data_IF_614480338183
#
_entry.id   IF_614480338183
#
_cell.length_a   1.000
_cell.length_b   1.000
_cell.length_c   1.000
_cell.angle_alpha   90.00
_cell.angle_beta   90.00
_cell.angle_gamma   90.00
#
_symmetry.space_group_name_H-M   'P 1'
#
loop_
_entity.id
_entity.type
_entity.pdbx_description
1 polymer ?
#
# COMPACT_ATOMS: atom_id res chain seq x y z
N UNK A 1 -20.38 -21.42 -4.92
CA UNK A 1 -21.51 -20.42 -4.66
C UNK A 1 -21.47 -19.89 -3.30
N UNK A 2 -21.40 -18.76 -3.07
CA UNK A 2 -21.23 -18.27 -1.74
C UNK A 2 -22.93 -17.92 -0.88
N UNK A 3 -22.29 -18.98 0.13
CA UNK A 3 -23.52 -18.67 1.29
C UNK A 3 -23.13 -17.35 1.70
N UNK A 4 -24.24 -16.83 2.39
CA UNK A 4 -24.01 -15.06 2.91
C UNK A 4 -23.99 -14.36 1.74
N UNK A 5 -25.05 -13.07 1.38
CA UNK A 5 -24.69 -12.05 0.89
C UNK A 5 -23.69 -11.08 1.39
N UNK A 6 -22.47 -11.40 2.49
CA UNK A 6 -21.35 -10.53 2.53
C UNK A 6 -20.76 -10.53 2.31
N UNK A 7 -20.09 -8.82 1.21
CA UNK A 7 -19.56 -8.92 0.34
C UNK A 7 -17.86 -9.06 1.14
N UNK A 8 -16.69 -9.65 0.19
CA UNK A 8 -15.76 -9.71 1.03
C UNK A 8 -15.20 -8.64 1.51
N UNK A 9 -13.98 -8.71 2.63
CA UNK A 9 -14.07 -7.53 3.16
C UNK A 9 -11.85 -7.75 3.54
N UNK A 10 -11.13 -7.36 3.10
CA UNK A 10 -10.19 -7.98 3.06
C UNK A 10 -9.63 -7.02 4.06
N UNK A 11 -8.79 -7.66 5.08
CA UNK A 11 -8.82 -6.95 7.07
C UNK A 11 -6.80 -6.99 7.29
N UNK A 12 -6.64 -8.68 6.94
CA UNK A 12 -5.31 -8.86 7.33
C UNK A 12 -4.50 -9.48 6.20
N UNK A 13 -3.01 -8.99 6.11
CA UNK A 13 -2.50 -9.79 5.16
C UNK A 13 -1.52 -10.71 6.55
N UNK A 14 -1.15 -12.41 6.05
CA UNK A 14 -0.46 -12.79 6.72
C UNK A 14 0.77 -12.97 5.83
N UNK A 15 2.05 -13.27 6.50
CA UNK A 15 3.13 -13.35 6.04
C UNK A 15 3.87 -15.05 6.35
N UNK A 16 4.93 -15.25 5.59
CA UNK A 16 4.86 -16.60 5.92
C UNK A 16 6.84 -16.85 5.29
N UNK A 17 7.40 -17.83 6.04
CA UNK A 17 8.61 -17.82 5.26
C UNK A 17 8.35 -19.03 3.99
N UNK A 18 7.41 -20.02 4.13
CA UNK A 18 7.69 -20.98 3.82
C UNK A 18 8.45 -22.08 4.22
N UNK A 19 8.76 -22.14 5.31
CA UNK A 19 9.49 -22.65 6.08
C UNK A 19 10.90 -22.78 6.38
N UNK A 20 11.07 -21.53 5.96
CA UNK A 20 12.77 -21.61 6.18
C UNK A 20 13.45 -20.59 5.08
N UNK A 21 15.23 -20.50 5.02
CA UNK A 21 15.70 -20.38 4.33
C UNK A 21 15.34 -20.31 2.54
N UNK A 22 15.55 -19.86 1.81
CA UNK A 22 15.79 -20.13 0.57
C UNK A 22 16.50 -21.37 0.10
N UNK A 23 16.40 -22.47 -0.06
CA UNK A 23 16.59 -23.59 -0.16
C UNK A 23 16.58 -25.04 1.03
N UNK A 24 16.01 -24.43 2.01
CA UNK A 24 15.21 -25.37 2.70
C UNK A 24 14.36 -26.40 2.68
N UNK A 25 13.70 -25.35 1.63
CA UNK A 25 12.48 -25.34 1.24
C UNK A 25 11.68 -25.05 -0.28
N UNK A 26 11.28 -26.22 -1.09
CA UNK A 26 10.75 -25.71 -2.47
C UNK A 26 10.04 -24.35 -2.50
N UNK A 27 10.30 -23.82 -3.43
CA UNK A 27 9.36 -22.75 -3.22
C UNK A 27 7.67 -22.85 -3.71
N UNK A 28 6.89 -22.06 -2.86
CA UNK A 28 5.69 -22.22 -2.74
C UNK A 28 4.92 -21.97 -3.80
N UNK A 29 4.01 -23.13 -4.40
CA UNK A 29 3.41 -23.11 -5.53
C UNK A 29 2.27 -22.86 -5.00
N UNK A 30 1.53 -21.41 -5.50
CA UNK A 30 0.22 -21.46 -4.69
C UNK A 30 -0.63 -21.93 -5.43
N UNK A 31 -1.32 -22.81 -4.90
CA UNK A 31 -2.68 -23.80 -5.46
C UNK A 31 -3.88 -23.17 -4.80
N UNK A 32 -5.15 -23.03 -5.57
CA UNK A 32 -6.45 -22.47 -5.43
C UNK A 32 -6.76 -23.33 -4.18
N UNK A 33 -6.57 -24.59 -4.28
CA UNK A 33 -7.02 -25.53 -2.84
C UNK A 33 -6.68 -25.18 -1.76
N UNK A 34 -5.16 -24.18 -1.73
CA UNK A 34 -4.53 -24.27 -0.32
C UNK A 34 -5.34 -23.62 0.64
N UNK A 35 -5.42 -23.89 1.81
CA UNK A 35 -6.00 -23.47 2.63
C UNK A 35 -5.62 -22.51 3.85
N UNK A 36 -4.41 -22.56 3.95
CA UNK A 36 -3.05 -21.85 5.08
C UNK A 36 -2.12 -21.68 4.17
N UNK A 37 -1.25 -20.74 5.04
CA UNK A 37 0.32 -20.17 4.45
C UNK A 37 1.04 -21.50 4.71
N UNK A 38 1.95 -21.68 4.32
CA UNK A 38 3.13 -22.66 4.77
C UNK A 38 4.07 -21.71 5.46
N UNK A 39 4.11 -22.25 7.55
CA UNK A 39 4.27 -21.46 8.16
C UNK A 39 4.19 -19.89 8.24
N UNK A 40 3.56 -19.28 9.00
CA UNK A 40 2.85 -18.46 9.30
C UNK A 40 3.71 -17.51 10.21
N UNK A 41 4.74 -16.34 10.03
CA UNK A 41 5.76 -15.68 10.69
C UNK A 41 4.96 -14.45 11.47
N UNK A 42 4.19 -13.75 10.43
CA UNK A 42 3.61 -12.62 10.86
C UNK A 42 1.97 -12.22 10.55
N UNK A 43 0.92 -11.74 11.29
CA UNK A 43 -0.21 -11.32 10.75
C UNK A 43 -0.21 -9.32 10.91
N UNK A 44 -0.18 -8.71 9.89
CA UNK A 44 -0.26 -7.25 9.36
C UNK A 44 -1.50 -7.22 9.13
N UNK A 45 -2.39 -5.93 10.12
CA UNK A 45 -3.48 -5.39 9.17
C UNK A 45 -3.05 -4.66 7.63
N UNK A 46 -3.76 -4.69 6.60
CA UNK A 46 -3.75 -4.10 4.99
C UNK A 46 -3.54 -2.52 5.85
N UNK A 47 -2.52 -1.47 4.95
CA UNK A 47 -2.75 -0.20 5.43
C UNK A 47 -3.10 -0.03 4.03
N UNK A 48 -3.13 -0.56 2.90
CA UNK A 48 -3.66 0.17 1.63
C UNK A 48 -4.45 -0.98 0.66
N UNK A 49 -5.96 -0.96 0.37
CA UNK A 49 -6.42 -1.72 -0.38
C UNK A 49 -6.92 -0.77 -1.73
N UNK A 50 -6.77 -1.25 -2.79
CA UNK A 50 -7.07 -0.02 -3.88
C UNK A 50 -6.96 -1.27 -4.76
N UNK A 51 -7.94 -0.70 -6.36
CA UNK A 51 -8.04 -1.39 -7.34
C UNK A 51 -7.21 -0.91 -8.34
N UNK A 52 -6.12 -1.80 -9.19
CA UNK A 52 -5.00 -0.71 -9.81
C UNK A 52 -5.57 -0.62 -11.16
N UNK A 53 -4.59 0.80 -11.42
CA UNK A 53 -4.94 1.19 -12.44
C UNK A 53 -4.80 0.94 -13.92
N UNK A 54 -4.05 -0.11 -14.12
CA UNK A 54 -3.32 -1.21 -15.12
C UNK A 54 -4.67 -1.84 -15.40
N UNK A 55 -5.28 -2.37 -14.22
CA UNK A 55 -6.22 -4.07 -14.48
C UNK A 55 -7.75 -3.54 -13.38
N UNK A 56 -8.73 -3.63 -14.03
CA UNK A 56 -10.05 -3.23 -13.05
C UNK A 56 -10.38 -4.36 -12.71
N UNK A 57 -9.54 -5.51 -13.17
CA UNK A 57 -9.82 -7.25 -12.02
C UNK A 57 -8.78 -7.11 -11.17
N UNK A 58 -8.03 -6.31 -11.01
CA UNK A 58 -7.11 -6.72 -10.18
C UNK A 58 -6.81 -5.61 -8.87
N UNK A 59 -6.83 -6.41 -7.82
CA UNK A 59 -6.75 -5.59 -6.12
C UNK A 59 -5.74 -5.51 -6.08
N UNK A 60 -4.73 -4.04 -5.21
CA UNK A 60 -3.83 -3.99 -4.81
C UNK A 60 -3.88 -4.10 -3.07
N UNK A 61 -3.08 -5.27 -2.61
CA UNK A 61 -3.24 -5.14 -1.10
C UNK A 61 -1.75 -4.75 -0.77
N UNK A 62 -1.37 -3.67 0.23
CA UNK A 62 -0.64 -3.24 0.25
C UNK A 62 -0.10 -3.20 2.25
N UNK A 63 0.73 -3.91 2.24
CA UNK A 63 1.32 -3.66 4.37
C UNK A 63 2.40 -3.59 4.27
N UNK A 64 2.80 -2.40 5.07
CA UNK A 64 4.19 -2.10 5.21
C UNK A 64 4.41 -3.09 6.45
N UNK A 65 5.18 -3.58 7.13
CA UNK A 65 6.02 -4.04 7.77
C UNK A 65 7.03 -3.08 8.60
N UNK A 66 7.19 -2.42 9.99
CA UNK A 66 7.66 -2.38 10.63
C UNK A 66 9.15 -2.52 10.97
N UNK A 67 9.84 -1.83 11.44
CA UNK A 67 11.44 -2.02 11.78
C UNK A 67 11.56 -3.06 13.02
N UNK A 68 10.61 -3.07 13.71
CA UNK A 68 10.29 -4.48 14.86
C UNK A 68 9.94 -5.71 14.38
N UNK A 69 9.05 -6.03 13.26
CA UNK A 69 9.05 -6.94 12.98
C UNK A 69 10.07 -7.81 11.67
N UNK A 70 10.92 -8.60 12.12
CA UNK A 70 12.01 -8.98 11.43
C UNK A 70 12.67 -10.28 11.64
N UNK A 71 13.57 -10.86 11.54
CA UNK A 71 14.68 -12.63 11.73
C UNK A 71 13.91 -13.35 11.05
N UNK A 72 13.29 -12.89 9.77
CA UNK A 72 12.53 -14.10 8.79
C UNK A 72 12.94 -14.24 7.61
N UNK A 73 12.55 -15.08 6.91
CA UNK A 73 12.46 -15.04 5.49
C UNK A 73 11.34 -14.66 4.91
N UNK A 74 10.68 -13.65 3.91
CA UNK A 74 9.54 -13.57 3.26
C UNK A 74 9.70 -14.31 2.20
N UNK A 75 8.62 -14.87 2.07
CA UNK A 75 8.90 -16.33 0.86
C UNK A 75 7.54 -16.23 0.46
N UNK A 76 6.18 -15.99 0.99
CA UNK A 76 4.75 -16.06 0.50
C UNK A 76 3.54 -15.11 1.71
N UNK A 77 2.48 -14.58 0.63
CA UNK A 77 1.70 -13.39 1.53
C UNK A 77 0.16 -14.22 1.00
N UNK A 78 -0.69 -13.80 1.94
CA UNK A 78 -1.89 -14.35 2.37
C UNK A 78 -3.15 -13.18 2.63
N UNK A 79 -4.05 -12.96 1.57
CA UNK A 79 -4.76 -11.87 1.89
C UNK A 79 -5.89 -12.69 2.55
N UNK A 80 -6.27 -12.01 3.98
CA UNK A 80 -7.90 -12.48 4.42
C UNK A 80 -8.47 -11.55 5.13
N UNK A 81 -9.92 -11.95 5.33
CA UNK A 81 -10.80 -11.32 5.68
C UNK A 81 -11.22 -11.46 6.73
N UNK A 82 -11.79 -11.07 7.97
CA UNK A 82 -12.30 -11.15 9.29
C UNK A 82 -12.52 -12.00 10.00
N UNK A 83 -11.32 -12.97 9.80
CA UNK A 83 -10.81 -14.31 10.37
C UNK A 83 -11.35 -15.81 9.98
N UNK A 84 -11.54 -15.77 8.65
CA UNK A 84 -11.88 -17.16 7.83
C UNK A 84 -12.00 -17.29 6.81
N UNK A 85 -12.23 -16.14 5.63
CA UNK A 85 -12.39 -15.91 4.10
C UNK A 85 -11.13 -15.59 3.61
N UNK A 86 -10.31 -16.47 3.33
CA UNK A 86 -8.94 -16.16 2.30
C UNK A 86 -9.46 -16.16 1.02
N UNK A 87 -8.93 -15.56 0.45
CA UNK A 87 -9.05 -15.15 -1.47
C UNK A 87 -8.20 -15.66 -2.32
N UNK A 88 -6.76 -15.76 -1.64
CA UNK A 88 -5.41 -15.70 -2.26
C UNK A 88 -4.62 -15.68 -1.23
N UNK A 89 -3.25 -16.69 -2.30
CA UNK A 89 -2.24 -16.92 -1.69
C UNK A 89 -1.08 -16.48 -2.87
N UNK A 90 -0.19 -15.70 -2.40
CA UNK A 90 1.19 -15.05 -3.76
C UNK A 90 2.19 -15.64 -3.06
N UNK A 91 3.10 -16.08 -4.03
CA UNK A 91 4.20 -16.29 -3.53
C UNK A 91 5.00 -14.41 -3.75
N UNK A 92 5.85 -14.73 -3.20
CA UNK A 92 6.48 -13.01 -2.74
C UNK A 92 8.28 -13.39 -3.35
N UNK A 93 9.02 -12.68 -4.22
CA UNK A 93 10.75 -12.97 -3.81
C UNK A 93 11.18 -12.73 -2.99
N UNK A 94 11.95 -13.85 -2.86
CA UNK A 94 12.79 -14.18 -1.55
C UNK A 94 13.45 -12.97 -1.22
N UNK A 95 12.88 -12.38 0.24
CA UNK A 95 13.89 -11.57 0.89
C UNK A 95 13.70 -11.52 2.47
N UNK A 96 15.16 -11.50 3.36
CA UNK A 96 15.54 -11.61 3.96
C UNK A 96 14.83 -10.11 5.10
N UNK A 97 14.26 -10.49 5.47
CA UNK A 97 13.81 -9.11 6.65
C UNK A 97 14.53 -9.10 7.93
N UNK A 98 15.31 -8.41 8.20
CA UNK A 98 16.51 -8.34 9.54
C UNK A 98 15.52 -8.09 10.60
N UNK A 99 16.07 -8.42 11.89
CA UNK A 99 15.62 -8.86 12.74
C UNK A 99 16.34 -6.82 13.58
N UNK A 100 15.41 -6.43 14.18
CA UNK A 100 15.81 -5.43 14.97
C UNK A 100 17.31 -4.85 15.72
N UNK A 101 17.43 -6.29 16.30
CA UNK A 101 18.61 -6.22 16.55
C UNK A 101 20.20 -6.38 16.38
N UNK A 102 19.71 -6.87 14.51
CA UNK A 102 20.70 -7.13 13.95
C UNK A 102 21.60 -5.90 13.11
N UNK A 103 20.80 -4.53 13.80
CA UNK A 103 21.16 -3.33 13.71
C UNK A 103 21.15 -2.67 11.89
N UNK A 104 20.37 -4.11 11.48
CA UNK A 104 19.81 -3.52 9.62
C UNK A 104 18.60 -3.74 9.48
N UNK A 105 17.45 -3.39 10.28
CA UNK A 105 16.18 -3.52 10.78
C UNK A 105 15.63 -2.40 9.63
N UNK A 106 14.90 -2.66 8.64
CA UNK A 106 14.62 -1.57 7.38
C UNK A 106 12.54 -1.66 7.56
N UNK A 107 12.25 -0.69 7.15
CA UNK A 107 10.98 -0.62 6.81
C UNK A 107 10.33 -1.28 5.62
N UNK A 108 9.62 -2.22 5.32
CA UNK A 108 9.33 -2.83 4.05
C UNK A 108 8.29 -2.98 3.88
N UNK A 109 7.84 -2.44 2.80
CA UNK A 109 6.18 -2.54 1.69
C UNK A 109 5.89 -3.50 1.19
N UNK A 110 5.41 -4.71 1.46
CA UNK A 110 5.03 -5.42 0.59
C UNK A 110 3.38 -5.05 0.23
N UNK A 111 3.30 -5.33 -1.31
CA UNK A 111 2.26 -4.96 -2.51
C UNK A 111 1.99 -6.69 -3.24
N UNK A 112 0.82 -6.81 -3.14
CA UNK A 112 0.52 -7.83 -3.30
C UNK A 112 -0.68 -8.02 -4.38
N UNK A 113 -0.60 -8.04 -6.09
CA UNK A 113 -1.91 -8.14 -6.95
C UNK A 113 -2.55 -9.32 -6.74
N UNK A 114 -3.83 -9.43 -6.63
CA UNK A 114 -4.80 -9.38 -6.55
C UNK A 114 -5.78 -9.90 -7.46
N UNK A 115 -5.77 -11.20 -9.05
CA UNK A 115 -6.59 -10.83 -10.02
C UNK A 115 -8.01 -11.75 -9.51
N UNK A 116 -8.89 -10.95 -9.72
CA UNK A 116 -10.74 -11.66 -9.43
C UNK A 116 -11.29 -11.87 -10.35
N UNK A 117 -12.26 -12.46 -10.30
CA UNK A 117 -13.03 -12.95 -11.54
C UNK A 117 -13.97 -11.75 -11.62
N UNK A 118 -14.17 -10.89 -10.36
CA UNK A 118 -15.53 -9.80 -10.26
C UNK A 118 -15.16 -9.23 -9.18
N UNK A 119 -15.18 -8.08 -9.45
CA UNK A 119 -14.98 -7.12 -7.96
C UNK A 119 -16.79 -6.66 -7.44
N UNK A 120 -17.85 -6.72 -7.90
CA UNK A 120 -19.02 -6.95 -7.58
C UNK A 120 -19.16 -7.43 -6.03
N UNK A 121 -18.43 -8.23 -5.66
CA UNK A 121 -18.43 -9.44 -4.56
C UNK A 121 -17.29 -9.03 -3.20
N UNK A 122 -16.02 -7.92 -3.42
CA UNK A 122 -15.18 -7.11 -3.03
C UNK A 122 -16.07 -5.87 -2.15
N UNK A 123 -15.87 -5.47 -0.69
CA UNK A 123 -16.37 -4.38 -0.17
C UNK A 123 -14.60 -3.41 0.19
N UNK A 124 -14.12 -2.84 -0.62
CA UNK A 124 -13.09 -2.04 -0.40
C UNK A 124 -13.57 -1.16 0.73
N UNK A 125 -12.54 -1.48 1.69
CA UNK A 125 -12.42 -0.25 2.94
C UNK A 125 -11.81 0.72 2.51
N UNK A 126 -12.16 1.57 1.97
CA UNK A 126 -10.61 2.61 1.72
C UNK A 126 -10.99 3.21 2.92
N UNK A 127 -10.43 2.84 3.98
CA UNK A 127 -10.25 3.11 5.80
C UNK A 127 -9.11 4.41 5.55
N UNK A 128 -9.63 5.71 5.16
CA UNK A 128 -8.61 6.93 5.41
C UNK A 128 -7.91 6.93 6.92
N UNK A 129 -7.26 5.50 7.54
CA UNK A 129 -6.91 5.88 8.94
C UNK A 129 -5.09 5.79 8.35
N UNK A 130 -4.59 6.86 9.16
CA UNK A 130 -3.06 7.12 8.85
C UNK A 130 -2.19 7.42 8.13
N UNK A 131 -2.04 7.34 6.58
CA UNK A 131 -1.71 6.55 5.65
C UNK A 131 -0.45 7.71 5.55
N UNK A 132 0.67 6.57 5.61
CA UNK A 132 2.16 7.05 5.05
C UNK A 132 2.58 7.43 3.78
N UNK A 133 2.38 8.34 3.77
CA UNK A 133 2.49 9.20 2.29
C UNK A 133 3.99 9.12 2.44
N UNK A 134 4.77 8.56 1.22
CA UNK A 134 6.05 8.88 0.42
C UNK A 134 6.33 10.21 0.42
N UNK A 135 7.79 10.74 0.97
CA UNK A 135 8.02 11.94 0.46
C UNK A 135 7.64 12.46 -0.87
N UNK A 136 8.41 11.22 -1.63
CA UNK A 136 8.24 12.13 -2.58
C UNK A 136 6.38 11.99 -3.77
N UNK A 137 5.76 11.09 -3.13
CA UNK A 137 4.44 11.08 -3.45
C UNK A 137 3.46 12.50 -2.78
N UNK A 138 3.80 13.34 -1.65
CA UNK A 138 3.48 13.99 -1.13
C UNK A 138 4.11 15.12 -2.04
N UNK A 139 5.39 15.22 -2.50
CA UNK A 139 5.99 16.24 -3.32
C UNK A 139 5.31 16.73 -4.80
N UNK A 140 5.10 15.04 -5.62
CA UNK A 140 4.22 15.20 -6.59
C UNK A 140 2.88 15.74 -6.51
N UNK A 141 2.11 15.29 -5.79
CA UNK A 141 0.81 16.18 -5.30
C UNK A 141 0.70 17.34 -5.21
N UNK A 142 1.75 17.96 -4.18
CA UNK A 142 1.54 19.50 -3.91
C UNK A 142 2.14 20.00 -5.10
N UNK A 143 3.15 19.39 -6.19
CA UNK A 143 3.45 20.31 -7.21
C UNK A 143 2.41 20.39 -8.23
N UNK A 144 1.72 19.83 -8.01
CA UNK A 144 0.22 19.71 -9.25
C UNK A 144 -0.40 20.38 -8.58
N UNK A 145 -1.43 20.81 -7.02
CA UNK A 145 -1.83 21.01 -7.11
C UNK A 145 -1.77 22.80 -6.96
N UNK A 146 -0.53 23.00 -6.61
CA UNK A 146 0.04 24.55 -6.93
C UNK A 146 0.52 24.93 -8.10
N UNK A 147 0.76 24.19 -9.49
CA UNK A 147 1.25 23.97 -10.37
C UNK A 147 -0.14 25.20 -11.48
N UNK A 148 -1.46 25.17 -11.33
CA UNK A 148 -2.23 26.08 -11.76
C UNK A 148 -2.85 27.27 -10.80
N UNK A 149 -2.81 27.38 -9.85
CA UNK A 149 -3.29 28.53 -8.92
C UNK A 149 -3.31 29.92 -9.42
N UNK A 150 -3.44 30.68 -10.18
CA UNK A 150 -3.54 31.73 -10.98
C UNK A 150 -4.27 32.81 -9.42
N UNK A 151 -3.65 33.80 -8.59
CA UNK A 151 -4.12 34.42 -8.29
C UNK A 151 -4.97 35.51 -8.74
N UNK A 152 -6.27 36.18 -9.63
CA UNK A 152 -6.43 36.72 -10.01
C UNK A 152 -6.65 37.96 -9.23
N UNK A 153 -6.20 39.24 -9.62
CA UNK A 153 -6.08 40.03 -9.16
C UNK A 153 -7.56 40.65 -9.15
N UNK A 154 -8.60 41.00 -7.86
CA UNK A 154 -9.78 41.81 -8.15
C UNK A 154 -9.60 42.93 -8.04
N UNK A 155 -10.57 43.66 -8.65
CA UNK A 155 -10.61 45.12 -9.16
C UNK A 155 -10.13 46.05 -8.10
N UNK A 156 -9.42 45.35 -6.70
CA UNK A 156 -8.90 46.38 -5.50
C UNK A 156 -7.06 46.66 -5.76
N UNK A 157 -6.57 45.96 -6.39
CA UNK A 157 -5.29 46.12 -6.70
C UNK A 157 -4.53 47.58 -7.31
N UNK A 158 -4.98 49.01 -6.44
CA UNK A 158 -4.57 50.22 -6.77
C UNK A 158 -2.74 50.54 -6.56
N UNK A 159 -2.32 50.54 -7.72
CA UNK A 159 -0.58 50.51 -7.82
C UNK A 159 -0.10 50.26 -9.11
N UNK A 160 0.08 51.88 -9.49
CA UNK A 160 -0.10 52.26 -10.62
C UNK A 160 1.19 51.75 -12.02
N UNK A 161 1.29 50.29 -11.80
CA UNK A 161 2.41 49.67 -13.35
C UNK A 161 1.26 48.89 -13.89
N UNK A 162 1.47 48.81 -15.05
CA UNK A 162 1.20 48.12 -16.05
C UNK A 162 1.39 46.79 -16.00
N UNK A 163 0.31 45.96 -16.02
CA UNK A 163 0.05 44.34 -16.11
C UNK A 163 0.71 43.51 -17.06
N UNK A 164 1.63 44.23 -17.73
CA UNK A 164 1.91 43.59 -19.00
C UNK A 164 3.41 42.00 -19.16
N UNK A 165 3.95 42.09 -17.38
CA UNK A 165 4.40 41.24 -17.41
C UNK A 165 3.66 40.43 -15.82
N UNK A 166 3.79 38.84 -15.69
CA UNK A 166 3.61 38.56 -14.75
C UNK A 166 4.50 38.51 -13.31
N UNK A 167 3.52 38.99 -12.30
CA UNK A 167 4.60 39.41 -11.42
C UNK A 167 4.59 38.30 -10.08
N UNK A 168 5.75 38.15 -9.87
CA UNK A 168 5.79 36.69 -8.81
C UNK A 168 5.42 37.52 -7.21
N UNK A 169 4.41 37.06 -6.35
CA UNK A 169 4.23 37.38 -5.25
C UNK A 169 5.58 36.53 -4.44
N UNK A 170 6.62 36.57 -3.67
CA UNK A 170 7.29 36.25 -2.80
C UNK A 170 6.28 35.64 -1.58
N UNK A 171 6.38 34.44 -1.82
CA UNK A 171 5.73 33.90 -0.39
C UNK A 171 7.17 34.03 0.81
N UNK A 172 6.66 34.71 1.79
CA UNK A 172 7.56 34.56 2.99
C UNK A 172 7.96 33.29 3.83
N UNK A 173 9.41 32.66 3.50
CA UNK A 173 9.23 31.35 3.59
C UNK A 173 8.56 30.80 5.14
N UNK A 174 8.09 29.93 5.21
CA UNK A 174 6.45 29.52 6.17
C UNK A 174 7.37 29.00 7.14
N UNK A 175 7.45 29.92 8.14
CA UNK A 175 8.38 29.38 9.53
C UNK A 175 7.74 28.33 9.68
N UNK A 176 8.39 27.10 10.02
CA UNK A 176 8.76 26.69 10.99
C UNK A 176 9.07 27.61 12.26
#
# INVERSE_FOLDING_TARGET
>A
ASAAGKKWQPTHMLIGDAGGAPGDTPDPLPSAAQKSLINQRHRAQLNRLFVSDKNANTLVAEVVLPVEVGGFWIRGSRVVSGGSVCRSISPITCSYKAAMESGSARTQTIRVNLALSGLENVQLLIDNGIIYATQDWVKEKVAADFKGRKILAGNGLVGWGDLSADRSIGLAPSGV
#
